data_IF_802505031602
#
_entry.id   IF_802505031602
#
_cell.length_a   1.000
_cell.length_b   1.000
_cell.length_c   1.000
_cell.angle_alpha   90.00
_cell.angle_beta   90.00
_cell.angle_gamma   90.00
#
_symmetry.space_group_name_H-M   'P 1'
#
loop_
_entity.id
_entity.type
_entity.pdbx_description
1 polymer ?
#
# COMPACT_ATOMS: atom_id res chain seq x y z
N UNK A 1 -5.29 9.51 3.17
CA UNK A 1 -3.82 8.54 3.09
C UNK A 1 -4.31 7.23 2.18
N UNK A 2 -3.23 6.93 1.62
CA UNK A 2 -3.53 5.79 0.46
C UNK A 2 -3.90 3.95 1.34
N UNK A 3 -4.16 2.84 0.52
CA UNK A 3 -4.72 2.05 1.22
C UNK A 3 -4.14 0.94 -0.01
N UNK A 4 -2.74 0.48 0.80
CA UNK A 4 -2.18 -0.26 0.09
C UNK A 4 -1.51 -2.12 0.63
N UNK A 5 -2.56 -2.47 -0.53
CA UNK A 5 -2.34 -4.16 -0.18
C UNK A 5 -1.36 -4.67 -0.79
N UNK A 6 0.03 -3.98 -0.97
CA UNK A 6 1.36 -4.87 -1.54
C UNK A 6 2.27 -4.11 -0.54
N UNK A 7 2.36 -3.22 0.89
CA UNK A 7 3.55 -3.12 1.69
C UNK A 7 2.69 -3.47 3.45
N UNK A 8 3.85 -3.30 3.82
CA UNK A 8 3.59 -3.65 5.56
C UNK A 8 3.63 -2.19 7.24
N UNK A 9 4.34 -1.60 6.10
CA UNK A 9 4.62 -0.41 6.73
C UNK A 9 3.65 0.64 6.60
N UNK A 10 2.56 0.23 7.78
CA UNK A 10 2.05 1.89 7.89
C UNK A 10 2.60 3.11 8.08
N UNK A 11 2.27 4.51 7.57
CA UNK A 11 3.17 5.42 7.43
C UNK A 11 2.26 7.00 7.60
N UNK A 12 2.78 7.96 8.03
CA UNK A 12 2.32 9.73 7.92
C UNK A 12 3.54 10.39 7.79
N UNK A 13 3.22 11.27 7.17
CA UNK A 13 3.88 12.44 6.76
C UNK A 13 4.21 13.67 8.29
N UNK A 14 4.88 13.43 9.11
CA UNK A 14 4.99 14.05 10.25
C UNK A 14 6.27 15.59 10.39
N UNK A 15 5.90 16.45 11.50
CA UNK A 15 6.42 17.39 11.61
C UNK A 15 7.50 17.12 12.65
N UNK A 16 8.90 17.74 12.58
CA UNK A 16 9.22 18.63 11.66
C UNK A 16 9.62 17.73 9.87
N UNK A 17 8.81 18.26 8.86
CA UNK A 17 9.29 17.92 7.62
C UNK A 17 10.59 18.69 7.19
N UNK A 18 11.64 17.56 6.94
CA UNK A 18 12.98 17.99 6.16
C UNK A 18 12.46 18.38 4.72
N UNK A 19 12.08 17.25 3.85
CA UNK A 19 11.84 16.95 2.74
C UNK A 19 10.62 16.56 2.33
N UNK A 20 9.18 17.05 2.25
CA UNK A 20 8.16 16.17 1.92
C UNK A 20 7.48 16.84 0.82
N UNK A 21 6.89 16.04 0.14
CA UNK A 21 5.80 16.54 -0.73
C UNK A 21 4.41 17.26 -0.34
N UNK A 22 3.83 17.53 -1.07
CA UNK A 22 2.56 18.49 -0.60
C UNK A 22 1.38 17.44 -0.53
N UNK A 23 0.83 17.20 0.35
CA UNK A 23 -0.55 16.83 1.37
C UNK A 23 -1.95 17.57 1.40
N UNK A 24 -2.62 17.29 1.39
CA UNK A 24 -4.19 17.73 1.30
C UNK A 24 -4.21 17.92 2.52
N UNK A 25 -4.18 16.98 3.43
CA UNK A 25 -4.60 17.00 4.93
C UNK A 25 -3.03 17.55 5.60
N UNK A 26 -3.49 18.15 6.57
CA UNK A 26 -2.20 19.08 7.61
C UNK A 26 -1.47 17.88 7.93
N UNK A 27 0.03 18.38 8.12
CA UNK A 27 1.39 17.39 8.12
C UNK A 27 1.17 16.74 9.51
N UNK A 28 1.22 15.75 10.38
CA UNK A 28 1.10 14.90 11.39
C UNK A 28 1.85 16.05 12.59
N UNK A 29 1.24 16.33 13.80
CA UNK A 29 2.89 16.52 14.49
C UNK A 29 2.43 16.23 15.98
N UNK A 30 3.74 15.18 15.86
CA UNK A 30 4.21 14.37 16.78
C UNK A 30 3.89 14.91 18.40
N UNK A 31 4.14 15.95 18.32
CA UNK A 31 4.19 17.21 19.88
C UNK A 31 3.08 17.61 20.16
N UNK A 32 1.79 17.04 19.63
CA UNK A 32 0.23 17.51 19.45
C UNK A 32 -0.21 16.60 20.41
N UNK A 33 0.14 15.28 20.11
CA UNK A 33 -0.31 14.10 20.32
C UNK A 33 -0.03 13.21 22.00
N UNK A 34 -1.30 13.06 22.75
CA UNK A 34 -0.49 12.16 23.93
C UNK A 34 -0.19 10.67 23.54
N UNK A 35 -0.64 10.00 22.66
CA UNK A 35 -0.18 8.76 22.51
C UNK A 35 0.97 8.25 21.41
N UNK A 36 1.46 9.44 21.07
CA UNK A 36 2.48 8.80 20.35
C UNK A 36 3.74 8.87 21.29
N UNK A 37 4.41 7.86 20.79
CA UNK A 37 5.49 6.80 21.46
C UNK A 37 6.77 6.61 20.67
N UNK A 38 7.57 6.76 20.68
CA UNK A 38 9.12 6.72 20.06
C UNK A 38 9.13 5.14 20.56
N UNK A 39 9.20 3.82 19.65
CA UNK A 39 9.85 2.72 19.41
C UNK A 39 11.25 3.09 19.79
N UNK A 40 11.45 1.60 20.15
CA UNK A 40 13.08 1.22 20.77
C UNK A 40 13.59 0.08 19.94
N UNK A 41 14.81 0.35 19.78
CA UNK A 41 15.40 -0.85 18.90
C UNK A 41 15.34 -1.84 19.43
N UNK A 42 15.30 -2.46 20.27
CA UNK A 42 15.10 -3.80 20.89
C UNK A 42 13.37 -4.41 20.80
N UNK A 43 12.56 -3.36 20.06
CA UNK A 43 11.34 -3.92 19.99
C UNK A 43 10.93 -4.85 18.70
N UNK A 44 10.27 -5.89 18.95
CA UNK A 44 10.25 -6.81 18.17
C UNK A 44 9.43 -5.68 16.63
N UNK A 45 8.99 -4.87 16.86
CA UNK A 45 8.26 -4.37 15.78
C UNK A 45 9.45 -3.60 15.19
N UNK A 46 10.49 -2.79 15.85
CA UNK A 46 11.98 -2.66 14.90
C UNK A 46 12.97 -3.54 14.19
N UNK A 47 12.74 -4.85 15.12
CA UNK A 47 13.34 -5.85 14.15
C UNK A 47 13.07 -6.47 13.32
N UNK A 48 11.52 -6.28 12.88
CA UNK A 48 10.57 -6.50 11.47
C UNK A 48 11.15 -5.60 10.64
N UNK A 49 11.65 -4.28 10.31
CA UNK A 49 11.53 -3.58 9.74
C UNK A 49 12.97 -4.60 8.62
N UNK A 50 12.29 -4.06 7.29
CA UNK A 50 13.15 -4.41 6.01
C UNK A 50 14.47 -3.91 6.32
N UNK A 51 14.48 -2.47 6.47
CA UNK A 51 15.26 -1.25 6.71
C UNK A 51 15.34 -0.45 7.94
N UNK A 52 15.95 -0.38 8.68
CA UNK A 52 16.02 -0.17 10.20
C UNK A 52 17.15 0.64 10.58
N UNK A 53 17.37 1.68 11.40
CA UNK A 53 18.58 2.17 11.80
C UNK A 53 17.87 2.66 13.47
N UNK A 54 19.31 2.69 14.16
CA UNK A 54 19.19 2.77 15.74
C UNK A 54 19.82 3.92 16.04
N UNK A 55 19.33 5.19 16.39
CA UNK A 55 19.82 6.21 16.92
C UNK A 55 19.51 6.74 18.18
N UNK A 56 20.52 7.21 19.03
CA UNK A 56 20.33 7.25 20.11
C UNK A 56 18.93 6.34 21.05
N UNK A 57 19.09 5.03 20.79
CA UNK A 57 18.34 4.09 21.34
C UNK A 57 16.39 4.29 20.48
N UNK A 58 16.52 5.33 19.66
CA UNK A 58 15.54 5.37 18.93
C UNK A 58 15.05 4.40 17.36
N UNK A 59 14.40 3.35 16.86
CA UNK A 59 14.20 3.04 16.18
C UNK A 59 13.72 4.08 15.08
N UNK A 60 14.52 4.20 14.07
CA UNK A 60 14.17 4.82 12.89
C UNK A 60 13.99 3.54 11.60
N UNK A 61 13.36 3.95 10.41
CA UNK A 61 12.83 3.26 9.59
C UNK A 61 12.47 4.13 8.82
N UNK A 62 13.26 3.12 7.56
CA UNK A 62 13.18 3.56 5.94
C UNK A 62 12.16 2.37 4.77
N UNK A 63 11.37 3.21 4.28
CA UNK A 63 10.45 1.90 2.60
C UNK A 63 10.63 2.53 1.88
N UNK A 64 11.15 2.08 0.83
CA UNK A 64 11.35 1.94 -0.43
C UNK A 64 10.45 1.62 -1.48
N UNK A 65 9.81 2.25 -2.18
CA UNK A 65 8.72 1.83 -3.22
C UNK A 65 9.45 1.35 -4.86
N UNK A 66 8.61 0.51 -5.11
CA UNK A 66 9.19 0.15 -6.60
C UNK A 66 9.06 1.11 -7.60
N UNK A 67 8.36 2.02 -7.65
CA UNK A 67 8.96 3.38 -8.27
C UNK A 67 10.04 4.47 -7.53
N UNK A 68 10.02 4.06 -7.08
CA UNK A 68 11.94 4.96 -6.42
C UNK A 68 11.28 5.69 -5.36
N UNK A 69 9.68 5.63 -4.95
CA UNK A 69 9.32 6.70 -3.95
C UNK A 69 10.21 6.07 -2.62
N UNK A 70 9.74 6.79 -1.62
CA UNK A 70 10.48 6.28 -0.09
C UNK A 70 10.17 7.60 0.98
N UNK A 71 10.39 6.83 1.95
CA UNK A 71 9.52 7.54 3.63
C UNK A 71 10.47 6.87 4.28
N UNK A 72 11.25 8.42 5.65
CA UNK A 72 12.27 8.02 6.63
C UNK A 72 12.04 8.79 7.15
N UNK A 73 11.63 7.90 8.79
CA UNK A 73 11.55 8.57 9.95
C UNK A 73 12.31 8.03 11.37
N UNK A 74 11.24 8.10 11.94
CA UNK A 74 10.87 7.71 13.32
C UNK A 74 9.91 6.55 13.40
N UNK A 75 9.94 5.30 13.19
CA UNK A 75 9.21 4.03 13.81
C UNK A 75 8.47 4.23 15.01
N UNK A 76 7.33 4.53 15.66
CA UNK A 76 6.78 4.86 16.61
C UNK A 76 5.45 4.11 16.53
N UNK A 77 4.67 4.04 17.80
CA UNK A 77 3.11 3.39 18.42
C UNK A 77 2.34 5.05 18.52
N UNK A 78 1.32 4.67 17.58
CA UNK A 78 0.14 5.74 17.90
C UNK A 78 -0.89 5.07 17.60
N UNK A 79 -2.07 5.82 18.39
CA UNK A 79 -3.38 5.48 18.13
C UNK A 79 -3.96 6.05 16.79
N UNK A 80 -4.76 5.16 16.12
CA UNK A 80 -4.95 5.26 14.75
C UNK A 80 -6.55 5.16 14.80
N UNK A 81 -7.59 6.00 14.79
CA UNK A 81 -9.04 6.26 14.59
C UNK A 81 -9.45 6.31 13.00
N UNK A 82 -10.36 4.84 13.04
CA UNK A 82 -11.21 5.00 11.75
C UNK A 82 -12.51 5.00 12.35
N UNK A 83 -12.98 5.92 11.28
CA UNK A 83 -14.63 6.25 11.76
C UNK A 83 -14.91 6.10 13.19
N UNK A 84 -15.43 5.41 14.16
CA UNK A 84 -15.92 5.64 15.29
C UNK A 84 -14.93 4.66 16.01
N UNK A 85 -14.19 4.09 15.63
CA UNK A 85 -13.50 2.95 16.73
C UNK A 85 -11.83 3.56 16.26
N UNK A 86 -11.17 3.07 17.54
CA UNK A 86 -9.42 3.98 17.76
C UNK A 86 -8.87 2.40 18.27
N UNK A 87 -8.03 2.19 17.97
CA UNK A 87 -6.73 1.05 17.83
C UNK A 87 -5.39 1.98 18.58
N UNK A 88 -5.20 1.48 19.42
CA UNK A 88 -4.17 2.17 20.13
C UNK A 88 -2.99 1.25 20.08
N UNK A 89 -1.44 2.01 20.01
CA UNK A 89 0.03 1.04 20.18
C UNK A 89 0.15 0.73 18.89
N UNK A 90 -0.65 1.56 17.69
CA UNK A 90 -0.08 0.47 16.27
C UNK A 90 1.33 1.00 15.96
N UNK A 91 2.06 0.37 15.66
CA UNK A 91 3.20 0.51 14.81
C UNK A 91 3.43 1.26 13.63
N UNK A 92 3.78 2.62 13.34
CA UNK A 92 3.91 3.04 12.31
C UNK A 92 5.11 4.01 12.11
N UNK A 93 5.49 4.17 11.14
CA UNK A 93 6.34 5.28 10.28
C UNK A 93 5.56 6.46 10.44
N UNK A 94 6.81 7.32 10.97
CA UNK A 94 6.82 9.04 11.33
C UNK A 94 7.50 9.76 10.43
N UNK A 95 7.37 9.51 9.25
CA UNK A 95 7.86 10.28 7.95
C UNK A 95 8.34 11.72 8.05
N UNK A 96 9.61 11.84 7.91
CA UNK A 96 10.15 13.41 8.06
C UNK A 96 10.96 13.71 6.95
N UNK A 97 11.45 12.64 5.70
CA UNK A 97 11.28 12.49 4.84
C UNK A 97 10.85 12.03 3.57
N UNK A 98 10.06 12.41 2.52
CA UNK A 98 9.12 11.69 1.84
C UNK A 98 9.14 11.99 0.75
N UNK A 99 9.96 11.52 -0.81
CA UNK A 99 9.62 11.88 -1.75
C UNK A 99 9.20 10.33 -2.49
N UNK A 100 8.06 11.24 -3.24
CA UNK A 100 7.41 10.21 -4.58
C UNK A 100 6.21 10.54 -4.76
N UNK A 101 5.07 10.11 -5.45
CA UNK A 101 4.29 10.30 -6.75
C UNK A 101 2.49 10.22 -5.20
N UNK A 102 2.98 10.29 -4.75
CA UNK A 102 2.04 10.09 -3.27
C UNK A 102 0.66 11.47 -3.85
N UNK A 103 0.95 12.33 -4.19
CA UNK A 103 0.92 13.70 -3.55
C UNK A 103 -0.83 13.66 -3.63
N UNK A 104 -0.42 14.87 -2.66
CA UNK A 104 -2.53 14.63 -2.05
C UNK A 104 -2.51 13.55 -0.73
N UNK A 105 -1.91 12.75 -0.54
CA UNK A 105 -2.00 11.96 0.03
C UNK A 105 -1.04 12.18 1.78
N UNK A 106 -1.43 11.93 2.50
CA UNK A 106 -1.05 12.30 4.20
C UNK A 106 -0.09 10.97 4.51
N UNK A 107 -0.05 9.80 3.60
CA UNK A 107 0.62 8.62 3.83
C UNK A 107 -0.21 7.27 3.34
N UNK A 108 0.36 6.29 3.85
CA UNK A 108 -0.09 5.06 3.54
C UNK A 108 -0.77 4.21 4.92
N UNK A 109 -1.73 3.41 4.23
CA UNK A 109 -2.59 2.69 5.38
C UNK A 109 -1.98 1.39 4.68
N UNK A 110 -1.42 0.50 5.08
CA UNK A 110 -0.52 -0.90 4.68
C UNK A 110 -1.58 -1.96 5.16
N UNK A 111 -1.91 -2.81 3.73
CA UNK A 111 -2.92 -3.99 3.78
C UNK A 111 -2.17 -5.11 3.67
N UNK A 112 -1.27 -4.78 3.25
CA UNK A 112 -0.30 -5.87 3.33
C UNK A 112 -0.19 -7.33 4.25
N UNK A 113 0.74 -8.42 3.78
CA UNK A 113 0.37 -9.82 4.83
C UNK A 113 1.35 -9.92 5.88
N UNK A 114 2.43 -9.45 6.28
CA UNK A 114 3.56 -8.95 6.88
C UNK A 114 3.42 -8.83 7.86
N UNK A 115 3.74 -8.60 9.16
CA UNK A 115 3.83 -8.69 10.48
C UNK A 115 3.61 -7.19 11.30
N UNK A 116 4.30 -6.51 10.43
CA UNK A 116 3.52 -5.03 10.36
C UNK A 116 2.41 -4.40 9.74
N UNK A 117 1.97 -5.11 9.07
CA UNK A 117 0.36 -4.58 8.60
C UNK A 117 -0.54 -4.03 9.43
N UNK A 118 -1.30 -3.65 9.22
CA UNK A 118 -2.07 -2.67 9.69
C UNK A 118 -3.13 -4.25 10.32
N UNK A 119 -4.04 -4.63 9.10
CA UNK A 119 -4.47 -6.38 9.72
C UNK A 119 -3.52 -6.82 10.83
N UNK A 120 -2.73 -7.20 10.77
CA UNK A 120 -1.37 -7.97 11.16
C UNK A 120 -1.54 -7.23 12.68
N UNK A 121 -1.58 -6.21 13.03
CA UNK A 121 -1.07 -5.67 14.24
C UNK A 121 -2.50 -5.58 15.11
N UNK A 122 -3.46 -5.36 14.12
CA UNK A 122 -5.04 -5.60 15.02
C UNK A 122 -5.41 -6.62 15.19
N UNK A 123 -4.76 -7.48 15.00
CA UNK A 123 -4.99 -9.21 14.62
C UNK A 123 -6.67 -9.57 13.89
N UNK A 124 -6.44 -8.49 12.97
CA UNK A 124 -7.89 -8.94 12.12
C UNK A 124 -7.53 -10.02 10.70
N UNK A 125 -8.15 -11.43 11.25
CA UNK A 125 -8.41 -12.53 10.50
C UNK A 125 -8.71 -12.90 8.94
N UNK A 126 -9.38 -11.03 8.89
CA UNK A 126 -9.09 -10.99 7.37
C UNK A 126 -9.90 -9.64 7.50
N UNK A 127 -9.86 -8.70 5.85
CA UNK A 127 -10.31 -7.57 5.80
C UNK A 127 -11.46 -7.61 4.18
N UNK A 128 -12.07 -6.66 4.49
CA UNK A 128 -12.76 -6.11 2.80
C UNK A 128 -13.20 -4.63 2.73
N UNK A 129 -12.76 -4.39 1.20
CA UNK A 129 -13.12 -2.84 0.86
C UNK A 129 -13.26 -3.11 -0.31
N UNK A 130 -14.57 -1.73 -0.21
CA UNK A 130 -15.77 -1.81 -1.73
C UNK A 130 -14.80 -0.45 -1.76
N UNK A 131 -14.53 -0.16 -3.22
CA UNK A 131 -14.09 0.80 -3.90
C UNK A 131 -15.41 1.20 -4.81
N UNK A 132 -15.45 2.72 -4.95
CA UNK A 132 -16.17 3.57 -5.73
C UNK A 132 -15.20 3.96 -6.50
N UNK A 133 -15.84 4.45 -7.64
CA UNK A 133 -15.08 5.39 -8.66
C UNK A 133 -14.38 6.64 -8.48
N UNK A 134 -13.01 7.42 -8.82
CA UNK A 134 -12.41 8.21 -7.95
C UNK A 134 -13.37 9.37 -8.48
N UNK A 135 -13.94 9.56 -8.86
CA UNK A 135 -14.86 10.73 -9.29
C UNK A 135 -16.49 10.50 -8.89
N UNK A 136 -16.67 9.86 -8.66
CA UNK A 136 -18.14 9.82 -7.67
C UNK A 136 -17.97 10.40 -6.39
N UNK A 137 -19.14 10.97 -5.89
CA UNK A 137 -19.32 11.52 -4.88
C UNK A 137 -20.15 10.71 -3.83
N UNK A 138 -19.64 9.16 -3.64
CA UNK A 138 -19.95 8.08 -3.05
C UNK A 138 -18.85 7.86 -2.32
N UNK A 139 -18.77 7.06 -1.00
CA UNK A 139 -17.63 6.80 -0.01
C UNK A 139 -17.26 5.56 -0.08
N UNK A 140 -15.43 5.09 -0.55
CA UNK A 140 -15.14 3.46 -0.74
C UNK A 140 -15.42 3.48 1.03
N UNK A 141 -15.71 2.19 1.43
CA UNK A 141 -15.83 0.89 2.49
C UNK A 141 -14.26 0.28 2.90
N UNK A 142 -13.98 0.26 3.74
CA UNK A 142 -12.76 -0.83 4.83
C UNK A 142 -13.58 -1.45 5.82
N UNK A 143 -13.82 -2.48 5.81
CA UNK A 143 -13.65 -3.50 7.12
C UNK A 143 -13.09 -4.40 7.60
N UNK A 144 -13.31 -4.35 8.59
CA UNK A 144 -12.04 -5.86 9.63
C UNK A 144 -13.32 -6.77 9.98
N UNK A 145 -12.87 -8.25 9.61
CA UNK A 145 -13.59 -8.97 10.29
C UNK A 145 -15.16 -9.02 10.17
N UNK A 146 -15.41 -8.74 9.01
CA UNK A 146 -17.18 -8.42 8.68
C UNK A 146 -17.46 -9.84 8.32
N UNK A 147 -18.81 -10.41 7.87
CA UNK A 147 -19.32 -11.35 7.46
C UNK A 147 -19.47 -11.70 6.14
N UNK A 148 -19.07 -12.97 6.01
CA UNK A 148 -18.95 -13.16 4.54
C UNK A 148 -20.66 -12.81 3.61
N UNK A 149 -20.60 -12.39 2.30
CA UNK A 149 -22.03 -12.01 2.02
C UNK A 149 -22.28 -13.40 1.45
N UNK A 150 -23.65 -13.60 1.54
CA UNK A 150 -24.34 -15.37 1.27
C UNK A 150 -23.40 -15.00 -0.63
N UNK A 151 -23.62 -14.62 -1.16
CA UNK A 151 -23.29 -15.34 -2.52
C UNK A 151 -22.17 -14.31 -2.85
N UNK A 152 -20.83 -14.16 -2.11
CA UNK A 152 -19.13 -14.37 -2.69
C UNK A 152 -18.89 -15.41 -3.28
N UNK A 153 -18.37 -15.06 -4.33
CA UNK A 153 -17.23 -16.02 -4.86
C UNK A 153 -16.19 -16.16 -4.12
N UNK A 154 -15.34 -17.34 -3.43
CA UNK A 154 -14.66 -17.43 -3.17
C UNK A 154 -12.97 -18.08 -3.85
N UNK A 155 -12.31 -17.77 -3.78
CA UNK A 155 -10.82 -18.24 -3.90
C UNK A 155 -10.08 -18.32 -3.12
N UNK A 156 -9.08 -20.00 -2.81
CA UNK A 156 -8.02 -20.06 -1.88
C UNK A 156 -6.67 -18.92 -2.17
N UNK A 157 -7.05 -18.01 -0.62
CA UNK A 157 -5.72 -17.60 -0.39
C UNK A 157 -4.42 -18.36 -0.27
N UNK A 158 -3.42 -17.76 -1.06
CA UNK A 158 -2.71 -18.80 -0.92
C UNK A 158 -1.28 -17.62 -0.52
N UNK A 159 -0.30 -18.13 0.39
CA UNK A 159 0.89 -17.08 1.35
C UNK A 159 2.17 -17.95 0.77
N UNK A 160 2.92 -16.89 0.05
CA UNK A 160 4.31 -16.79 -0.02
C UNK A 160 5.23 -16.74 1.28
N UNK A 161 6.12 -17.67 1.59
CA UNK A 161 6.82 -17.91 2.76
C UNK A 161 8.27 -16.65 2.43
N UNK A 162 8.63 -16.83 0.66
CA UNK A 162 9.78 -15.77 0.46
C UNK A 162 8.85 -14.28 0.51
N UNK A 163 7.66 -13.87 0.30
CA UNK A 163 7.17 -13.13 0.04
C UNK A 163 5.61 -12.70 0.65
N UNK A 164 5.74 -12.45 2.19
CA UNK A 164 5.02 -12.69 3.14
C UNK A 164 3.88 -11.80 2.94
N UNK A 165 4.04 -10.02 2.39
CA UNK A 165 3.65 -9.31 2.57
C UNK A 165 2.67 -9.45 1.02
N UNK A 166 2.58 -9.91 -0.47
CA UNK A 166 1.69 -10.28 -1.03
C UNK A 166 0.22 -10.93 -0.80
N UNK A 167 -0.38 -11.33 -1.06
CA UNK A 167 -1.81 -11.98 -1.36
C UNK A 167 -2.01 -12.55 -2.46
N UNK A 168 -1.71 -14.15 -2.52
CA UNK A 168 -1.80 -14.66 -3.62
C UNK A 168 -3.22 -15.57 -3.99
N UNK A 169 -4.15 -15.32 -4.74
CA UNK A 169 -5.44 -16.11 -5.24
C UNK A 169 -4.90 -17.17 -5.92
N UNK A 170 -5.37 -18.38 -5.11
CA UNK A 170 -5.47 -19.58 -5.71
C UNK A 170 -6.50 -19.96 -6.96
N UNK A 171 -6.76 -19.04 -7.50
CA UNK A 171 -7.42 -19.11 -8.69
C UNK A 171 -6.60 -20.14 -9.85
N UNK A 172 -7.02 -20.64 -10.84
CA UNK A 172 -6.04 -21.24 -12.04
C UNK A 172 -5.51 -19.71 -12.78
N UNK A 173 -4.22 -19.53 -12.33
CA UNK A 173 -3.83 -18.34 -12.29
C UNK A 173 -3.99 -16.99 -12.20
N UNK A 174 -4.16 -16.37 -11.56
CA UNK A 174 -4.31 -15.14 -11.18
C UNK A 174 -3.70 -14.46 -9.51
N UNK A 175 -3.29 -13.09 -9.73
CA UNK A 175 -2.78 -12.64 -8.56
C UNK A 175 -2.91 -11.03 -8.17
N UNK A 176 -2.94 -10.76 -6.66
CA UNK A 176 -3.28 -9.80 -6.41
C UNK A 176 -1.87 -9.02 -5.78
N UNK A 177 -1.35 -8.08 -6.83
CA UNK A 177 -0.24 -7.68 -5.77
C UNK A 177 -0.48 -6.33 -5.85
N UNK A 178 0.31 -5.28 -5.24
CA UNK A 178 0.71 -3.79 -5.49
C UNK A 178 0.25 -3.32 -7.06
N UNK A 179 1.16 -4.49 -7.89
CA UNK A 179 0.67 -4.62 -9.27
C UNK A 179 -0.28 -5.60 -9.84
N UNK A 180 -1.10 -5.24 -10.64
CA UNK A 180 -1.83 -5.85 -11.07
C UNK A 180 -1.51 -7.20 -11.98
N UNK A 181 -1.26 -7.95 -11.89
CA UNK A 181 -1.14 -9.29 -12.40
C UNK A 181 -2.04 -9.77 -12.94
N UNK A 182 -1.78 -10.39 -14.43
CA UNK A 182 -3.30 -10.95 -15.06
C UNK A 182 -2.39 -12.40 -15.13
N UNK A 183 -3.28 -13.33 -15.47
CA UNK A 183 -3.20 -14.62 -16.23
C UNK A 183 -2.53 -14.26 -17.87
N UNK A 184 -1.23 -14.93 -18.06
CA UNK A 184 -0.49 -14.74 -19.25
C UNK A 184 -1.01 -14.07 -20.63
N UNK A 185 -1.89 -14.87 -20.47
CA UNK A 185 -2.83 -14.39 -21.92
C UNK A 185 -4.04 -12.96 -21.97
N UNK A 186 -3.95 -12.61 -20.41
CA UNK A 186 -4.77 -11.37 -20.41
C UNK A 186 -3.84 -10.03 -20.41
N UNK A 187 -2.67 -10.71 -19.43
CA UNK A 187 -1.50 -10.15 -19.24
C UNK A 187 -1.28 -9.11 -21.30
N UNK A 188 -0.93 -10.48 -21.59
CA UNK A 188 -0.02 -10.02 -23.01
C UNK A 188 -1.45 -9.34 -23.93
N UNK A 189 -2.46 -9.42 -23.67
CA UNK A 189 -3.27 -8.68 -24.22
C UNK A 189 -3.94 -6.80 -23.95
N UNK A 190 -3.91 -6.95 -22.78
CA UNK A 190 -3.71 -5.76 -22.09
C UNK A 190 -2.05 -5.00 -22.29
N UNK A 191 -0.83 -5.50 -22.23
CA UNK A 191 0.33 -5.32 -22.76
C UNK A 191 -0.04 -4.92 -24.28
N UNK A 192 -0.17 -6.14 -24.65
CA UNK A 192 -0.15 -5.35 -26.60
C UNK A 192 -0.67 -4.28 -26.71
N UNK A 193 -1.73 -4.24 -26.31
CA UNK A 193 -3.03 -2.91 -26.63
C UNK A 193 -2.34 -1.61 -26.01
N UNK A 194 -1.53 -1.69 -25.02
CA UNK A 194 -1.01 -1.02 -24.61
C UNK A 194 0.49 -0.19 -24.95
N UNK A 195 1.11 -1.09 -25.17
CA UNK A 195 2.09 -0.64 -26.13
C UNK A 195 1.76 -0.43 -28.08
N UNK A 196 0.68 -0.50 -28.40
CA UNK A 196 0.12 -0.41 -29.52
C UNK A 196 -0.79 1.34 -29.23
N UNK A 197 -0.92 1.63 -28.08
CA UNK A 197 -1.35 2.69 -28.35
C UNK A 197 -0.06 3.96 -27.04
N UNK A 198 0.74 3.32 -27.23
CA UNK A 198 1.99 4.16 -26.90
C UNK A 198 2.98 4.17 -27.82
N UNK A 199 2.98 3.76 -28.79
CA UNK A 199 4.18 4.13 -30.02
C UNK A 199 4.49 5.49 -30.02
N UNK A 200 4.56 6.46 -29.63
CA UNK A 200 5.22 7.72 -29.76
C UNK A 200 5.98 7.64 -28.17
N UNK A 201 5.84 6.69 -27.37
CA UNK A 201 7.05 6.81 -26.13
C UNK A 201 8.34 5.90 -26.34
N UNK A 202 8.98 6.55 -26.08
CA UNK A 202 10.57 5.50 -26.19
C UNK A 202 10.29 4.74 -25.26
N UNK A 203 10.62 3.29 -25.93
CA UNK A 203 10.63 2.52 -25.34
C UNK A 203 12.50 2.14 -24.32
N UNK A 204 12.10 2.05 -23.03
CA UNK A 204 13.54 1.52 -21.89
C UNK A 204 13.54 0.04 -21.98
N UNK A 205 14.88 -0.50 -21.44
CA UNK A 205 15.35 -1.97 -20.61
C UNK A 205 13.74 -2.23 -19.47
N UNK A 206 13.17 -3.26 -19.74
CA UNK A 206 13.18 -3.28 -17.95
C UNK A 206 13.35 -3.47 -16.81
N UNK A 207 12.63 -3.21 -15.97
CA UNK A 207 13.25 -2.95 -14.53
C UNK A 207 12.35 -4.09 -13.69
N UNK A 208 13.17 -4.69 -12.65
CA UNK A 208 12.54 -5.87 -11.98
C UNK A 208 11.49 -6.75 -12.51
N UNK A 209 10.32 -6.58 -12.21
CA UNK A 209 8.94 -7.94 -12.64
C UNK A 209 8.54 -6.54 -13.92
N UNK A 210 8.72 -6.12 -14.43
CA UNK A 210 8.25 -4.92 -15.40
C UNK A 210 9.44 -5.34 -16.55
N UNK A 211 8.08 -5.39 -18.09
CA UNK A 211 8.78 -6.04 -19.09
C UNK A 211 8.65 -4.73 -19.95
N UNK A 212 7.93 -3.78 -19.75
CA UNK A 212 6.77 -2.71 -20.49
C UNK A 212 7.57 -1.59 -20.30
N UNK A 213 8.33 -0.83 -20.53
CA UNK A 213 9.28 0.44 -19.56
C UNK A 213 9.42 1.68 -20.78
N UNK A 214 9.12 2.63 -20.74
CA UNK A 214 9.52 3.86 -21.06
C UNK A 214 10.31 5.20 -20.59
N UNK A 215 11.09 5.52 -21.46
CA UNK A 215 12.06 6.75 -20.98
C UNK A 215 11.50 7.87 -21.18
N UNK A 216 11.08 8.64 -20.23
CA UNK A 216 10.21 10.00 -20.40
C UNK A 216 10.90 11.23 -19.82
N UNK A 217 12.15 10.98 -19.63
CA UNK A 217 13.28 12.02 -18.93
C UNK A 217 13.45 13.31 -20.08
N UNK A 218 12.60 13.14 -20.87
CA UNK A 218 12.51 14.20 -22.29
C UNK A 218 11.09 15.12 -22.24
N UNK A 219 10.67 14.58 -21.57
CA UNK A 219 8.79 15.11 -21.87
C UNK A 219 8.42 15.50 -20.50
N UNK A 220 8.27 16.68 -20.31
CA UNK A 220 7.50 17.40 -19.25
C UNK A 220 5.89 16.93 -18.82
N UNK A 221 5.27 16.27 -20.07
CA UNK A 221 3.87 15.62 -19.37
C UNK A 221 3.83 14.66 -20.50
N UNK A 222 3.00 13.23 -20.21
CA UNK A 222 3.19 12.31 -20.81
C UNK A 222 1.83 11.86 -20.81
N UNK A 223 1.53 11.29 -22.04
CA UNK A 223 -0.12 10.96 -22.20
C UNK A 223 -0.14 9.15 -22.42
N UNK A 224 -0.92 9.20 -21.64
CA UNK A 224 -1.03 7.43 -21.79
C UNK A 224 -2.15 6.95 -22.07
N UNK A 225 -2.60 5.60 -22.77
CA UNK A 225 -3.73 4.93 -22.89
C UNK A 225 -4.29 4.74 -21.33
N UNK A 226 -5.96 5.41 -21.41
CA UNK A 226 -6.83 4.86 -20.63
C UNK A 226 -7.09 3.29 -20.09
N UNK A 227 -6.71 2.82 -19.04
CA UNK A 227 -6.98 1.32 -18.80
C UNK A 227 -8.22 1.47 -18.09
N UNK A 228 -8.99 1.04 -18.22
CA UNK A 228 -10.33 0.82 -17.21
C UNK A 228 -10.92 -0.50 -17.17
N UNK A 229 -11.42 -1.09 -15.98
CA UNK A 229 -12.27 -2.74 -15.47
C UNK A 229 -13.52 -2.14 -15.74
N UNK A 230 -14.65 -2.34 -16.57
CA UNK A 230 -15.82 -2.46 -16.42
C UNK A 230 -16.51 -3.51 -15.91
N UNK A 231 -16.74 -3.28 -14.94
CA UNK A 231 -17.69 -4.10 -13.70
C UNK A 231 -19.01 -3.90 -13.99
N UNK A 232 -20.00 -5.09 -14.11
CA UNK A 232 -21.42 -5.12 -13.97
C UNK A 232 -21.89 -4.48 -13.10
N UNK A 233 -21.21 -4.55 -11.92
CA UNK A 233 -21.94 -4.18 -10.45
C UNK A 233 -20.15 -3.61 -9.86
N UNK A 234 -20.92 -3.01 -8.33
CA UNK A 234 -19.54 -2.35 -7.67
C UNK A 234 -19.06 -3.57 -6.98
N UNK A 235 -17.44 -3.77 -7.18
CA UNK A 235 -16.87 -5.08 -6.42
C UNK A 235 -16.65 -5.04 -5.60
N UNK A 236 -17.02 -5.79 -4.42
CA UNK A 236 -16.03 -5.89 -3.40
C UNK A 236 -14.84 -6.76 -3.29
N UNK A 237 -13.95 -6.25 -2.71
CA UNK A 237 -12.77 -7.50 -2.46
C UNK A 237 -12.67 -7.83 -1.10
N UNK A 238 -12.67 -9.04 -0.41
CA UNK A 238 -12.41 -9.41 0.50
C UNK A 238 -11.49 -10.40 0.83
N UNK A 239 -10.22 -10.34 1.71
CA UNK A 239 -9.03 -10.89 1.92
C UNK A 239 -9.22 -11.51 3.18
N UNK A 240 -9.17 -12.88 3.38
CA UNK A 240 -9.37 -13.86 4.54
C UNK A 240 -8.73 -14.76 5.26
N UNK A 241 -7.10 -14.48 6.24
CA UNK A 241 -6.46 -15.42 6.65
C UNK A 241 -7.41 -16.80 6.80
N UNK A 242 -6.51 -17.78 6.68
CA UNK A 242 -7.22 -19.34 6.95
C UNK A 242 -6.31 -19.60 8.67
N UNK A 243 -7.22 -19.48 9.76
CA UNK A 243 -6.23 -19.62 11.37
C UNK A 243 -6.64 -21.36 11.12
N UNK A 244 -5.81 -22.53 10.81
CA UNK A 244 -5.65 -23.61 11.35
C UNK A 244 -5.44 -23.73 12.84
#
# INVERSE_FOLDING_TARGET
MVLDTGSDVNWVQCAPCADCYQQADPIFEPASSTSYSPLTCDTKHCKSLDISECRNGTCLYEVSYGDGSYTVGDFVTETITLGSASVENVAIGCGHNNEGLFVGAAGVLALGGGLLSFPSQINATGFSYCLVDRDSDSVSTLEFNSTLLPNAITAPLIRSHELETFYYLGINRTECTAITRFQTDAYNSLRDAFVNGTKHLRSTNGVALFDTCYDLSSNGSVEVPTVSFHFRTAMCYRCQQRTT
#
